data_IF_704794802486
#
_entry.id   IF_704794802486
#
_cell.length_a   1.000
_cell.length_b   1.000
_cell.length_c   1.000
_cell.angle_alpha   90.00
_cell.angle_beta   90.00
_cell.angle_gamma   90.00
#
_symmetry.space_group_name_H-M   'P 1'
#
loop_
_entity.id
_entity.type
_entity.pdbx_description
1 polymer ?
#
# COMPACT_ATOMS: atom_id res chain seq x y z
N UNK A 1 16.76 32.20 -2.65
CA UNK A 1 15.83 32.13 -4.20
C UNK A 1 15.23 33.41 -4.07
N UNK A 2 15.60 33.99 -5.55
CA UNK A 2 14.91 35.48 -5.86
C UNK A 2 13.37 35.16 -5.72
N UNK A 3 12.97 36.15 -4.51
CA UNK A 3 11.37 36.43 -4.48
C UNK A 3 10.43 37.53 -5.48
N UNK A 4 9.81 37.19 -6.42
CA UNK A 4 8.78 38.05 -6.74
C UNK A 4 7.48 38.22 -5.39
N UNK A 5 7.22 39.67 -5.52
CA UNK A 5 5.84 40.08 -5.05
C UNK A 5 4.96 40.18 -5.88
N UNK A 6 3.96 39.64 -5.78
CA UNK A 6 2.69 39.79 -6.32
C UNK A 6 1.43 40.37 -5.77
N UNK A 7 0.31 41.07 -5.70
CA UNK A 7 -0.50 42.08 -5.12
C UNK A 7 -2.25 40.55 -5.34
N UNK A 8 -2.17 39.98 -5.97
CA UNK A 8 -2.96 38.78 -6.02
C UNK A 8 -2.31 37.47 -6.43
N UNK A 9 -3.12 36.56 -5.67
CA UNK A 9 -2.54 35.03 -6.26
C UNK A 9 -3.84 34.29 -6.51
N UNK A 10 -4.27 33.70 -7.47
CA UNK A 10 -4.98 32.25 -7.42
C UNK A 10 -4.55 31.86 -6.40
N UNK A 11 -5.97 31.26 -6.12
CA UNK A 11 -5.85 30.11 -4.97
C UNK A 11 -4.22 29.03 -4.74
N UNK A 12 -3.64 28.87 -3.67
CA UNK A 12 -2.48 28.06 -4.06
C UNK A 12 -2.89 26.78 -3.16
N UNK A 13 -2.55 26.06 -4.18
CA UNK A 13 -2.78 24.47 -4.00
C UNK A 13 -1.22 23.88 -4.20
N UNK A 14 -1.19 22.74 -4.54
CA UNK A 14 0.45 22.46 -4.63
C UNK A 14 0.51 21.27 -5.42
N UNK A 15 1.44 20.67 -5.71
CA UNK A 15 1.56 19.52 -6.92
C UNK A 15 2.66 18.45 -6.08
N UNK A 16 2.33 17.36 -6.22
CA UNK A 16 2.96 16.24 -5.50
C UNK A 16 3.05 14.87 -6.75
N UNK A 17 4.60 14.66 -6.59
CA UNK A 17 4.81 13.54 -8.07
C UNK A 17 5.64 12.39 -7.50
N UNK A 18 5.72 11.67 -8.61
CA UNK A 18 6.34 10.58 -8.26
C UNK A 18 7.20 10.36 -9.61
N UNK A 19 8.45 10.19 -9.93
CA UNK A 19 9.56 9.36 -10.69
C UNK A 19 9.29 7.99 -10.99
N UNK A 20 9.17 7.52 -11.97
CA UNK A 20 9.75 6.09 -12.26
C UNK A 20 10.80 5.98 -12.89
N UNK A 21 11.75 4.82 -12.84
CA UNK A 21 12.82 4.49 -13.58
C UNK A 21 12.19 3.53 -14.52
N UNK A 22 11.25 4.22 -15.37
CA UNK A 22 10.57 3.22 -16.47
C UNK A 22 10.50 4.26 -17.66
N UNK A 23 11.08 4.36 -18.44
CA UNK A 23 10.81 4.98 -19.88
C UNK A 23 8.89 4.27 -20.96
N UNK A 24 8.09 5.22 -21.19
CA UNK A 24 7.29 5.03 -22.01
C UNK A 24 6.78 6.40 -22.88
N UNK A 25 6.25 6.02 -23.98
CA UNK A 25 6.38 6.69 -25.02
C UNK A 25 4.36 7.30 -24.61
N UNK A 26 4.35 8.38 -25.51
CA UNK A 26 3.16 8.78 -25.60
C UNK A 26 1.90 7.85 -26.04
N UNK A 27 2.24 7.55 -26.90
CA UNK A 27 1.65 6.32 -27.81
C UNK A 27 0.83 5.36 -27.16
N UNK A 28 1.89 4.95 -26.12
CA UNK A 28 1.81 3.94 -24.97
C UNK A 28 1.04 4.40 -24.04
N UNK A 29 1.17 5.44 -22.98
CA UNK A 29 0.54 5.87 -22.24
C UNK A 29 -1.26 6.11 -23.44
N UNK A 30 -1.36 7.12 -24.37
CA UNK A 30 -2.74 7.26 -25.12
C UNK A 30 -3.54 6.06 -25.42
N UNK A 31 -3.23 4.32 -25.71
CA UNK A 31 -3.40 3.30 -26.31
C UNK A 31 -3.95 3.05 -24.66
N UNK A 32 -3.35 3.02 -23.39
CA UNK A 32 -3.76 2.40 -22.39
C UNK A 32 -5.05 3.20 -22.16
N UNK A 33 -5.34 4.28 -21.86
CA UNK A 33 -6.18 5.51 -21.34
C UNK A 33 -7.25 5.19 -22.49
N UNK A 34 -7.09 4.80 -23.69
CA UNK A 34 -8.16 4.39 -24.74
C UNK A 34 -8.80 3.17 -24.30
N UNK A 35 -8.15 2.35 -23.43
CA UNK A 35 -8.49 0.53 -23.39
C UNK A 35 -9.11 0.75 -22.56
N UNK A 36 -8.50 1.71 -21.40
CA UNK A 36 -8.82 1.51 -20.18
C UNK A 36 -10.64 2.35 -19.84
N UNK A 37 -10.99 3.32 -21.04
CA UNK A 37 -12.27 3.90 -20.75
C UNK A 37 -12.15 4.85 -20.11
N UNK A 38 -10.57 5.18 -20.00
CA UNK A 38 -10.46 7.13 -19.38
C UNK A 38 -10.67 7.99 -20.33
N UNK A 39 -10.40 7.53 -21.65
CA UNK A 39 -10.01 8.77 -22.44
C UNK A 39 -11.18 10.04 -22.57
N UNK A 40 -12.37 9.86 -22.15
CA UNK A 40 -13.24 10.84 -22.45
C UNK A 40 -12.84 12.04 -21.57
N UNK A 41 -11.72 11.85 -20.49
CA UNK A 41 -10.89 12.80 -19.55
C UNK A 41 -9.79 13.20 -19.93
N UNK A 42 -9.15 12.86 -21.18
CA UNK A 42 -7.54 13.11 -21.38
C UNK A 42 -7.57 14.32 -22.69
N UNK A 43 -6.39 15.03 -22.14
CA UNK A 43 -6.08 15.88 -23.74
C UNK A 43 -4.48 16.21 -23.21
N UNK A 44 -3.91 16.09 -24.45
CA UNK A 44 -2.30 16.33 -24.38
C UNK A 44 -2.26 17.85 -25.26
N UNK A 45 -0.80 17.96 -24.65
CA UNK A 45 -0.91 19.46 -25.03
C UNK A 45 0.05 20.40 -24.00
N UNK A 46 0.88 21.26 -24.11
CA UNK A 46 0.76 22.41 -23.40
C UNK A 46 0.33 22.84 -21.67
N UNK A 47 0.80 22.57 -20.59
CA UNK A 47 0.21 23.19 -20.00
C UNK A 47 1.14 24.05 -18.66
N UNK A 48 0.51 25.39 -18.72
CA UNK A 48 1.24 26.25 -17.54
C UNK A 48 1.02 25.65 -16.00
N UNK A 49 2.19 25.64 -15.76
CA UNK A 49 2.28 25.04 -13.88
C UNK A 49 2.37 25.95 -13.10
N UNK A 50 2.19 27.19 -13.65
CA UNK A 50 2.57 28.64 -12.66
C UNK A 50 2.09 29.58 -13.19
N UNK A 51 0.97 30.27 -12.30
CA UNK A 51 -0.20 31.46 -13.42
C UNK A 51 1.16 32.60 -13.31
N UNK A 52 2.14 32.62 -12.64
CA UNK A 52 2.88 33.81 -12.51
C UNK A 52 4.12 33.45 -13.92
N UNK A 53 4.23 32.55 -14.63
CA UNK A 53 5.68 32.54 -14.99
C UNK A 53 4.59 31.81 -16.67
N UNK A 54 4.86 32.21 -17.91
CA UNK A 54 4.38 32.14 -19.57
C UNK A 54 5.43 30.78 -19.74
N UNK A 55 5.75 29.85 -19.02
CA UNK A 55 6.49 28.92 -19.49
C UNK A 55 5.59 27.87 -19.33
N UNK A 56 5.17 27.19 -20.54
CA UNK A 56 4.10 25.39 -20.55
C UNK A 56 5.07 24.29 -20.98
N UNK A 57 4.46 23.35 -20.58
CA UNK A 57 5.41 22.23 -20.35
C UNK A 57 4.38 21.42 -20.91
N UNK A 58 4.98 20.32 -22.02
CA UNK A 58 4.42 19.34 -23.25
C UNK A 58 3.57 17.72 -21.98
N UNK A 59 2.56 17.60 -21.76
CA UNK A 59 2.71 16.32 -20.76
C UNK A 59 0.63 15.85 -21.38
N UNK A 60 0.16 14.97 -21.12
CA UNK A 60 -0.74 14.48 -21.19
C UNK A 60 -1.41 14.27 -19.62
N UNK A 61 -2.73 15.02 -19.32
CA UNK A 61 -3.53 14.34 -18.57
C UNK A 61 -4.75 14.37 -18.31
N UNK A 62 -5.27 13.51 -17.16
CA UNK A 62 -6.11 13.12 -17.13
C UNK A 62 -6.66 13.62 -15.92
N UNK A 63 -8.06 14.01 -15.93
CA UNK A 63 -9.21 14.46 -14.95
C UNK A 63 -9.50 13.17 -13.59
N UNK A 64 -8.95 13.45 -12.45
CA UNK A 64 -8.67 12.88 -11.24
C UNK A 64 -9.84 13.06 -10.38
N UNK A 65 -10.83 14.36 -10.41
CA UNK A 65 -11.43 15.14 -8.99
C UNK A 65 -11.75 16.37 -9.42
N UNK A 66 -12.44 16.83 -8.67
CA UNK A 66 -12.52 18.21 -8.41
C UNK A 66 -12.05 18.94 -7.15
N UNK A 67 -11.83 20.61 -7.09
CA UNK A 67 -12.01 21.32 -5.69
C UNK A 67 -12.76 21.32 -5.35
N UNK A 68 -13.30 21.95 -4.10
CA UNK A 68 -14.30 22.56 -3.55
C UNK A 68 -15.06 23.62 -4.36
N UNK A 69 -14.37 24.76 -4.90
CA UNK A 69 -14.53 25.34 -5.67
C UNK A 69 -14.89 24.76 -7.28
N UNK A 70 -14.89 23.73 -7.53
CA UNK A 70 -15.68 23.25 -8.81
C UNK A 70 -14.49 22.98 -9.94
N UNK A 71 -13.55 23.24 -9.75
CA UNK A 71 -12.36 23.15 -10.98
C UNK A 71 -11.69 21.73 -10.76
N UNK A 72 -11.61 21.17 -12.33
CA UNK A 72 -10.97 19.86 -11.65
C UNK A 72 -9.80 19.84 -11.78
N UNK A 73 -9.32 18.80 -10.51
CA UNK A 73 -8.08 18.33 -10.41
C UNK A 73 -7.54 17.39 -11.40
N UNK A 74 -6.47 17.48 -11.85
CA UNK A 74 -5.23 16.79 -13.13
C UNK A 74 -4.80 16.33 -12.21
N UNK A 75 -4.04 15.07 -12.99
CA UNK A 75 -3.12 14.12 -13.18
C UNK A 75 -1.91 14.30 -14.25
N UNK A 76 -1.25 15.08 -14.41
CA UNK A 76 -0.03 15.05 -15.77
C UNK A 76 0.65 13.87 -15.85
N UNK A 77 1.08 13.31 -16.87
CA UNK A 77 1.80 12.33 -17.29
C UNK A 77 2.39 12.82 -18.05
N UNK A 78 4.24 13.00 -17.69
CA UNK A 78 5.40 13.45 -18.78
C UNK A 78 5.85 12.44 -19.32
N UNK A 79 5.56 11.80 -20.01
CA UNK A 79 6.64 10.60 -20.76
C UNK A 79 7.72 10.53 -21.26
N UNK A 80 8.54 9.69 -21.18
CA UNK A 80 10.46 9.92 -21.25
C UNK A 80 10.64 8.62 -22.10
N UNK A 81 12.15 8.69 -22.10
CA UNK A 81 12.52 7.07 -22.55
C UNK A 81 13.19 6.70 -21.76
N UNK A 82 13.69 7.15 -20.86
CA UNK A 82 14.46 6.38 -19.40
C UNK A 82 13.62 6.75 -17.96
N UNK A 83 13.00 7.72 -17.90
CA UNK A 83 12.25 8.02 -16.66
C UNK A 83 10.88 8.72 -17.56
N UNK A 84 9.63 8.37 -16.96
CA UNK A 84 8.11 9.31 -16.71
C UNK A 84 8.15 9.39 -15.10
N UNK A 85 7.42 10.73 -14.79
CA UNK A 85 6.68 11.54 -14.22
C UNK A 85 5.41 11.34 -14.43
N UNK A 86 4.64 10.99 -13.06
CA UNK A 86 3.78 11.63 -12.83
C UNK A 86 3.62 12.38 -12.17
N UNK A 87 3.31 13.73 -12.30
CA UNK A 87 2.20 14.79 -11.58
C UNK A 87 1.29 15.02 -11.22
N UNK A 88 0.47 15.55 -9.98
CA UNK A 88 -0.70 15.49 -9.57
C UNK A 88 -1.44 16.94 -8.65
N UNK A 89 -1.83 17.69 -9.09
CA UNK A 89 -2.28 18.44 -8.56
C UNK A 89 -2.90 18.26 -7.27
N UNK A 90 -2.74 18.94 -5.79
CA UNK A 90 -3.21 18.68 -4.18
C UNK A 90 -3.57 19.82 -4.33
N UNK A 91 -3.95 20.05 -2.74
CA UNK A 91 -4.16 20.76 -1.91
C UNK A 91 -3.05 21.61 -1.25
N UNK A 92 -3.29 22.57 -0.48
CA UNK A 92 -2.15 23.60 0.33
C UNK A 92 -1.10 22.66 1.18
N UNK A 93 -1.48 21.32 1.25
CA UNK A 93 -0.59 20.50 2.45
C UNK A 93 -0.11 19.91 1.69
N UNK A 94 0.14 19.64 0.64
CA UNK A 94 0.60 18.67 -0.30
C UNK A 94 0.13 16.85 -0.09
N UNK A 95 -0.99 17.11 -0.07
CA UNK A 95 -1.76 15.98 0.56
C UNK A 95 -1.55 14.73 -0.27
N UNK A 96 -0.83 13.47 -0.39
CA UNK A 96 -0.59 12.27 -1.14
C UNK A 96 -1.77 11.67 -1.52
N UNK A 97 -2.82 12.12 -1.01
CA UNK A 97 -4.08 10.80 -1.87
C UNK A 97 -4.48 11.40 -3.32
N UNK A 98 -4.24 11.95 -3.89
CA UNK A 98 -4.72 12.73 -5.52
C UNK A 98 -3.39 11.91 -6.30
N UNK A 99 -2.04 11.61 -5.66
CA UNK A 99 -0.85 11.14 -6.15
C UNK A 99 -1.39 9.36 -5.92
N UNK A 100 -1.62 8.89 -5.25
CA UNK A 100 -1.94 7.45 -5.00
C UNK A 100 -2.96 7.26 -5.46
N UNK A 101 -4.05 7.44 -5.75
CA UNK A 101 -5.37 7.65 -6.66
C UNK A 101 -4.88 7.32 -8.40
N UNK A 102 -4.21 8.55 -8.63
CA UNK A 102 -2.93 8.65 -9.87
C UNK A 102 -2.64 6.93 -10.13
N UNK A 103 -1.89 6.99 -9.13
CA UNK A 103 -0.85 5.31 -9.08
C UNK A 103 -1.79 4.30 -9.87
N UNK A 104 -3.20 4.11 -8.55
CA UNK A 104 -3.86 3.21 -8.55
C UNK A 104 -4.71 3.07 -10.05
N UNK A 105 -4.72 3.99 -10.54
CA UNK A 105 -5.54 4.37 -11.78
C UNK A 105 -4.85 3.81 -13.21
N UNK A 106 -3.49 3.98 -12.95
CA UNK A 106 -2.87 3.99 -13.89
C UNK A 106 -1.37 3.03 -13.54
N UNK A 107 -2.10 1.53 -12.95
CA UNK A 107 -1.13 0.76 -12.32
C UNK A 107 -0.99 -0.30 -13.55
N UNK A 108 -1.91 -0.15 -14.49
CA UNK A 108 -1.37 -0.94 -15.57
C UNK A 108 -0.50 -0.54 -16.64
N UNK A 109 -0.19 0.71 -16.56
CA UNK A 109 1.05 1.33 -17.38
C UNK A 109 2.02 1.51 -16.27
N UNK A 110 2.51 1.96 -15.20
CA UNK A 110 3.01 2.87 -13.99
C UNK A 110 3.27 1.47 -12.55
N UNK A 111 4.57 1.01 -12.72
CA UNK A 111 5.03 0.16 -11.57
C UNK A 111 5.24 0.92 -10.29
N UNK A 112 4.28 0.80 -9.14
CA UNK A 112 5.50 1.61 -7.57
C UNK A 112 6.53 1.24 -7.51
N UNK A 113 6.99 -0.17 -7.52
CA UNK A 113 8.07 -0.21 -7.26
C UNK A 113 9.25 -0.13 -7.87
N UNK A 114 8.95 0.60 -9.55
CA UNK A 114 9.91 1.49 -10.11
C UNK A 114 10.09 2.98 -9.44
N UNK A 115 9.56 3.26 -8.77
CA UNK A 115 9.55 4.61 -8.11
C UNK A 115 11.08 4.94 -7.68
N UNK A 116 12.02 6.36 -8.20
CA UNK A 116 12.93 6.69 -7.44
C UNK A 116 13.03 7.16 -7.10
N UNK A 117 11.85 8.61 -7.41
CA UNK A 117 12.27 9.99 -6.43
C UNK A 117 10.17 9.83 -6.09
N UNK A 118 9.85 10.16 -4.47
CA UNK A 118 8.89 11.32 -4.32
C UNK A 118 9.12 12.56 -3.71
N UNK A 119 8.87 13.52 -4.53
CA UNK A 119 8.42 15.04 -4.32
C UNK A 119 7.30 15.93 -4.29
N UNK A 120 7.02 16.93 -3.54
CA UNK A 120 5.87 17.92 -3.85
C UNK A 120 6.57 19.28 -3.61
N UNK A 121 5.57 20.02 -4.16
CA UNK A 121 6.36 21.77 -4.55
C UNK A 121 5.00 22.18 -4.22
N UNK A 122 4.67 23.57 -3.59
CA UNK A 122 3.69 24.47 -3.71
C UNK A 122 3.48 24.81 -5.34
N UNK A 123 2.32 25.31 -5.18
CA UNK A 123 1.93 26.23 -6.95
C UNK A 123 2.74 27.01 -7.14
N UNK A 124 3.35 28.36 -6.39
CA UNK A 124 3.95 29.24 -6.88
C UNK A 124 5.52 28.79 -6.93
N UNK A 125 6.01 27.30 -6.96
CA UNK A 125 7.44 27.00 -7.40
C UNK A 125 7.31 27.02 -8.95
N UNK A 126 7.65 27.19 -9.67
CA UNK A 126 8.11 27.10 -11.35
C UNK A 126 9.43 27.04 -11.67
N UNK A 127 9.79 25.86 -12.42
CA UNK A 127 8.67 24.24 -12.66
C UNK A 127 8.10 23.75 -11.05
N UNK A 128 7.52 23.43 -10.91
CA UNK A 128 7.30 22.11 -10.09
C UNK A 128 8.67 21.23 -9.69
N UNK A 129 8.73 20.99 -8.47
CA UNK A 129 10.00 20.42 -7.99
C UNK A 129 9.95 18.85 -8.54
N UNK A 130 8.99 18.26 -8.34
CA UNK A 130 8.87 16.90 -9.07
C UNK A 130 9.20 17.10 -10.61
N UNK A 131 8.98 17.81 -11.49
CA UNK A 131 9.24 18.13 -12.92
C UNK A 131 11.05 18.46 -12.91
N UNK A 132 11.09 18.96 -12.29
CA UNK A 132 12.70 19.49 -11.75
C UNK A 132 13.95 18.34 -11.98
N UNK A 133 13.41 17.26 -10.97
CA UNK A 133 13.98 16.19 -10.64
C UNK A 133 13.88 15.34 -11.77
N UNK A 134 12.49 15.28 -12.43
CA UNK A 134 12.49 14.59 -13.81
C UNK A 134 13.37 14.87 -14.90
N UNK A 135 13.10 16.02 -14.79
CA UNK A 135 14.29 16.57 -16.18
C UNK A 135 15.90 16.72 -16.11
N UNK A 136 16.24 16.60 -14.75
CA UNK A 136 17.07 16.17 -14.24
C UNK A 136 17.52 14.84 -14.89
N UNK A 137 16.84 13.80 -14.02
CA UNK A 137 17.08 12.05 -14.55
C UNK A 137 16.83 11.64 -15.75
N UNK A 138 15.88 12.49 -16.29
CA UNK A 138 15.71 12.07 -17.86
C UNK A 138 16.20 13.16 -18.92
N UNK A 139 16.76 13.95 -19.17
CA UNK A 139 17.17 15.09 -19.96
C UNK A 139 18.89 15.13 -19.27
N UNK A 140 19.01 15.33 -18.44
CA UNK A 140 20.70 15.46 -17.70
C UNK A 140 20.43 17.44 -17.60
N UNK A 141 19.65 17.90 -17.24
CA UNK A 141 19.22 19.51 -17.19
C UNK A 141 18.75 19.78 -15.77
N UNK A 142 19.99 20.47 -15.54
CA UNK A 142 19.28 20.96 -14.06
C UNK A 142 18.79 22.77 -14.19
N UNK A 143 17.64 22.55 -13.86
CA UNK A 143 16.28 23.51 -14.02
C UNK A 143 16.50 24.70 -12.31
N UNK A 144 16.49 25.62 -12.52
CA UNK A 144 16.51 26.84 -11.60
C UNK A 144 14.99 26.85 -11.00
N UNK A 145 14.59 26.57 -9.53
CA UNK A 145 13.27 26.78 -9.41
C UNK A 145 12.81 28.08 -8.89
N UNK A 146 12.30 29.17 -9.07
CA UNK A 146 11.89 30.19 -8.72
C UNK A 146 10.69 30.10 -8.04
N UNK A 147 10.72 31.09 -6.91
CA UNK A 147 9.87 30.91 -6.22
C UNK A 147 8.67 32.45 -5.85
N UNK A 148 7.67 32.28 -5.89
CA UNK A 148 6.92 33.67 -5.93
C UNK A 148 6.42 33.47 -4.43
N UNK A 149 6.33 34.73 -3.61
CA UNK A 149 5.53 35.21 -2.20
C UNK A 149 4.40 35.47 -2.56
N UNK A 150 3.52 34.93 -2.02
CA UNK A 150 1.89 34.91 -2.43
C UNK A 150 0.92 35.17 -0.81
N UNK A 151 0.06 36.06 -1.16
CA UNK A 151 -0.29 36.32 -0.21
C UNK A 151 -1.96 35.16 0.34
N UNK A 152 -2.23 34.82 1.58
CA UNK A 152 -3.51 33.68 1.80
C UNK A 152 -4.26 33.71 0.79
N UNK A 153 -4.29 32.74 0.11
CA UNK A 153 -6.13 31.98 -0.58
C UNK A 153 -5.29 30.24 -0.26
N UNK A 154 -6.23 29.63 -0.75
CA UNK A 154 -5.59 27.81 -0.36
C UNK A 154 -7.04 27.23 -0.82
N UNK A 155 -6.79 26.21 -2.09
CA UNK A 155 -7.40 25.33 -2.64
C UNK A 155 -7.68 23.86 -1.80
N UNK A 156 -8.98 23.52 -1.63
CA UNK A 156 -9.23 22.04 -0.79
C UNK A 156 -9.70 21.49 -1.99
N UNK A 157 -9.26 19.91 -1.71
CA UNK A 157 -10.14 18.95 -2.39
C UNK A 157 -11.45 18.82 -1.72
N UNK A 158 -12.47 18.50 -2.93
CA UNK A 158 -13.61 18.63 -2.72
C UNK A 158 -13.98 17.26 -1.64
N UNK A 159 -14.84 17.27 -0.85
CA UNK A 159 -15.12 15.93 -0.30
C UNK A 159 -15.81 15.02 -0.76
N UNK A 160 -16.08 13.57 -1.18
CA UNK A 160 -16.65 12.62 -2.09
C UNK A 160 -18.26 12.74 -1.32
N UNK A 161 -19.24 11.89 -2.08
CA UNK A 161 -20.46 11.44 -1.31
C UNK A 161 -20.39 11.04 0.15
N UNK A 162 -21.44 11.25 0.66
CA UNK A 162 -21.84 10.96 2.47
C UNK A 162 -23.08 9.98 2.03
N UNK A 163 -22.49 8.92 3.32
CA UNK A 163 -23.82 7.48 3.09
C UNK A 163 -23.84 6.76 2.85
N UNK A 164 -22.62 6.02 1.58
CA UNK A 164 -22.30 5.36 0.53
C UNK A 164 -21.08 4.88 0.68
N UNK A 165 -20.50 3.79 0.77
CA UNK A 165 -19.18 3.34 0.66
C UNK A 165 -19.46 2.34 -0.84
N UNK A 166 -18.44 2.49 -1.80
CA UNK A 166 -17.69 1.70 -2.50
C UNK A 166 -16.64 0.65 -1.72
N UNK A 167 -16.85 -1.06 -2.71
CA UNK A 167 -15.65 -1.66 -2.61
C UNK A 167 -15.21 -2.12 -4.55
N UNK A 168 -14.04 -1.87 -3.89
CA UNK A 168 -13.58 -2.39 -5.22
C UNK A 168 -12.77 -4.28 -4.60
N UNK A 169 -12.97 -5.35 -5.48
CA UNK A 169 -12.92 -6.54 -4.80
C UNK A 169 -12.98 -7.29 -6.57
N UNK A 170 -12.27 -8.61 -6.44
CA UNK A 170 -12.56 -9.03 -7.37
C UNK A 170 -13.75 -10.59 -6.78
N UNK A 171 -14.69 -11.16 -7.47
CA UNK A 171 -15.50 -11.69 -7.09
C UNK A 171 -15.24 -13.28 -5.97
N UNK A 172 -14.09 -13.17 -5.43
CA UNK A 172 -13.77 -14.39 -4.58
C UNK A 172 -13.46 -13.30 -3.40
N UNK A 173 -12.89 -12.60 -3.71
CA UNK A 173 -12.25 -11.63 -2.05
C UNK A 173 -13.68 -10.55 -1.55
N UNK A 174 -14.83 -10.35 -2.48
CA UNK A 174 -15.82 -9.77 -1.98
C UNK A 174 -16.61 -10.93 -1.35
N UNK A 175 -16.97 -11.97 -1.50
CA UNK A 175 -17.89 -13.39 -1.00
C UNK A 175 -17.00 -13.48 0.24
N UNK A 176 -15.81 -13.83 0.30
CA UNK A 176 -14.73 -14.07 1.26
C UNK A 176 -14.87 -13.44 2.67
N UNK A 177 -15.44 -11.66 2.11
CA UNK A 177 -14.90 -10.98 3.27
C UNK A 177 -17.26 -10.12 2.96
N UNK A 178 -18.09 -10.93 2.69
CA UNK A 178 -19.56 -10.58 2.67
C UNK A 178 -19.88 -10.07 4.00
N UNK A 179 -19.46 -10.98 4.98
CA UNK A 179 -20.26 -10.23 6.22
C UNK A 179 -19.44 -9.18 6.86
N UNK A 180 -18.34 -8.17 6.41
CA UNK A 180 -17.62 -7.05 6.37
C UNK A 180 -19.11 -6.09 5.89
N UNK A 181 -19.39 -6.42 4.66
CA UNK A 181 -20.94 -5.53 3.79
C UNK A 181 -21.81 -5.37 4.54
N UNK A 182 -22.54 -6.69 5.04
CA UNK A 182 -23.47 -6.92 6.11
C UNK A 182 -23.44 -5.81 7.35
N UNK A 183 -22.34 -6.03 8.20
CA UNK A 183 -22.05 -5.30 9.77
C UNK A 183 -22.05 -3.79 9.01
N UNK A 184 -21.58 -3.33 8.07
CA UNK A 184 -22.10 -1.98 8.11
C UNK A 184 -22.89 -1.42 6.92
N UNK A 185 -23.97 -1.97 6.83
CA UNK A 185 -25.15 -2.14 6.29
C UNK A 185 -26.37 -2.08 7.33
N UNK A 186 -25.79 -3.12 8.26
CA UNK A 186 -26.76 -3.19 9.46
C UNK A 186 -26.10 -1.79 10.28
N UNK A 187 -25.29 -0.98 9.90
CA UNK A 187 -25.09 0.13 10.77
C UNK A 187 -25.74 1.46 9.93
N UNK A 188 -26.45 1.26 8.68
CA UNK A 188 -27.32 2.20 7.96
C UNK A 188 -26.56 3.03 7.10
N UNK A 189 -25.52 2.32 6.65
CA UNK A 189 -24.63 2.85 5.45
C UNK A 189 -24.85 2.06 4.24
N UNK A 190 -24.63 2.76 2.75
CA UNK A 190 -25.36 1.72 1.78
C UNK A 190 -23.89 1.31 1.25
N UNK A 191 -23.35 -0.29 0.90
CA UNK A 191 -22.96 -0.34 0.19
C UNK A 191 -22.79 -0.81 -1.43
N UNK A 192 -21.44 -0.03 -1.99
CA UNK A 192 -21.77 -0.24 -3.58
C UNK A 192 -20.53 -1.34 -3.76
N UNK A 193 -21.03 -2.07 -3.99
CA UNK A 193 -19.86 -3.35 -5.12
C UNK A 193 -19.32 -2.51 -6.31
N UNK A 194 -18.08 -2.44 -6.31
CA UNK A 194 -17.72 -1.44 -7.74
C UNK A 194 -16.34 -2.45 -8.75
N UNK A 195 -16.67 -3.64 -8.42
CA UNK A 195 -15.82 -4.90 -9.28
C UNK A 195 -14.32 -4.37 -8.90
N UNK A 196 -13.75 -5.01 -9.95
CA UNK A 196 -11.93 -4.87 -10.20
C UNK A 196 -11.45 -4.85 -11.40
N UNK A 197 -12.31 -3.33 -12.09
CA UNK A 197 -11.46 -3.03 -13.44
C UNK A 197 -10.59 -1.49 -13.38
N UNK A 198 -10.25 -0.74 -13.80
CA UNK A 198 -10.28 0.70 -13.72
C UNK A 198 -11.24 1.34 -13.95
N UNK A 199 -12.57 1.19 -14.61
CA UNK A 199 -13.44 1.90 -14.31
C UNK A 199 -14.25 1.22 -13.01
N UNK A 200 -13.32 0.58 -11.88
CA UNK A 200 -14.23 0.41 -10.75
C UNK A 200 -13.41 1.29 -10.02
N UNK A 201 -11.94 2.04 -10.09
CA UNK A 201 -11.38 2.93 -10.19
C UNK A 201 -11.68 4.18 -9.92
N UNK A 202 -12.35 4.11 -11.16
CA UNK A 202 -12.50 5.61 -11.59
C UNK A 202 -14.28 5.96 -10.73
N UNK A 203 -14.76 5.19 -11.18
CA UNK A 203 -16.05 5.16 -9.97
C UNK A 203 -15.98 5.36 -8.48
N UNK A 204 -14.84 4.50 -7.87
CA UNK A 204 -14.29 4.83 -6.43
C UNK A 204 -13.55 6.52 -6.11
N UNK A 205 -13.35 6.99 -7.14
CA UNK A 205 -12.94 8.53 -6.55
C UNK A 205 -14.08 8.94 -6.28
N UNK A 206 -15.50 8.85 -6.53
CA UNK A 206 -16.64 9.37 -6.23
C UNK A 206 -17.26 8.94 -4.56
N UNK A 207 -16.76 8.17 -4.40
CA UNK A 207 -16.96 7.96 -2.41
C UNK A 207 -15.75 8.40 -1.83
N UNK A 208 -16.35 8.82 -0.27
CA UNK A 208 -15.80 9.27 0.73
C UNK A 208 -15.09 8.00 1.43
N UNK A 209 -15.33 6.99 1.61
CA UNK A 209 -14.88 5.86 1.96
C UNK A 209 -14.96 4.68 0.96
N UNK A 210 -13.42 3.98 0.20
CA UNK A 210 -13.52 2.72 -0.15
C UNK A 210 -13.06 1.85 0.30
N UNK A 211 -13.65 0.66 0.25
CA UNK A 211 -12.74 -0.62 1.13
C UNK A 211 -12.34 -1.40 -0.39
N UNK A 212 -10.66 -1.65 -0.16
CA UNK A 212 -10.55 -2.46 -0.99
C UNK A 212 -9.95 -3.50 -0.22
N UNK A 213 -10.84 -4.78 -1.08
CA UNK A 213 -11.01 -6.59 -0.85
C UNK A 213 -9.79 -7.21 -1.72
N UNK A 214 -9.10 -7.54 -0.58
CA UNK A 214 -7.64 -8.61 -1.16
C UNK A 214 -6.34 -7.82 -1.28
N UNK A 215 -5.24 -8.57 -1.32
CA UNK A 215 -3.69 -8.07 -0.90
C UNK A 215 -3.52 -7.77 -2.71
N UNK A 216 -2.07 -6.87 -2.71
CA UNK A 216 -1.34 -7.27 -3.76
C UNK A 216 -1.28 -8.26 -4.69
N UNK A 217 -1.25 -9.46 -4.77
CA UNK A 217 -1.22 -10.84 -4.80
C UNK A 217 -3.06 -11.19 -5.44
N UNK A 218 -3.94 -10.52 -5.02
CA UNK A 218 -5.48 -10.78 -5.64
C UNK A 218 -4.79 -10.31 -6.79
N UNK A 219 -5.83 -11.68 -7.51
CA UNK A 219 -6.25 -11.56 -8.99
C UNK A 219 -7.17 -10.52 -9.44
N UNK A 220 -6.78 -9.84 -10.79
CA UNK A 220 -6.87 -8.57 -11.31
C UNK A 220 -7.08 -7.32 -10.47
N UNK A 221 -7.94 -7.08 -9.19
CA UNK A 221 -7.48 -6.44 -8.46
C UNK A 221 -5.87 -5.90 -7.41
N UNK A 222 -5.21 -6.99 -7.10
CA UNK A 222 -3.89 -6.76 -6.72
C UNK A 222 -3.00 -5.63 -7.15
N UNK A 223 -3.16 -5.29 -8.51
CA UNK A 223 -2.20 -4.42 -9.19
C UNK A 223 -2.91 -2.67 -8.79
N UNK A 224 -4.03 -2.84 -8.61
CA UNK A 224 -4.54 -1.66 -7.75
C UNK A 224 -4.39 -1.33 -6.85
N UNK A 225 -4.25 -2.38 -5.63
CA UNK A 225 -4.20 -2.67 -4.16
C UNK A 225 -2.77 -2.30 -3.63
N UNK A 226 -1.50 -2.73 -4.95
CA UNK A 226 -0.05 -2.39 -4.54
C UNK A 226 -0.05 -0.91 -4.23
N UNK A 227 -0.28 0.11 -5.30
CA UNK A 227 0.20 1.68 -4.77
C UNK A 227 -0.31 2.09 -3.57
N UNK A 228 -1.03 1.54 -3.07
CA UNK A 228 -2.03 1.93 -1.94
C UNK A 228 -1.10 1.35 -0.31
N UNK A 229 -0.42 0.53 -0.82
CA UNK A 229 -0.04 -0.52 0.26
C UNK A 229 1.13 0.03 0.33
N UNK A 230 2.10 0.69 -0.74
CA UNK A 230 3.43 1.01 -1.12
C UNK A 230 4.93 -0.35 -0.25
N UNK A 231 5.44 0.04 0.98
CA UNK A 231 6.46 -0.64 1.64
C UNK A 231 5.48 -1.71 2.32
N UNK A 232 4.08 -1.60 2.71
CA UNK A 232 3.10 -2.19 3.85
C UNK A 232 3.07 -3.88 2.76
N UNK A 233 3.12 -4.16 1.55
CA UNK A 233 2.95 -5.34 1.05
C UNK A 233 3.38 -6.28 1.54
N UNK A 234 4.89 -5.81 2.33
CA UNK A 234 5.81 -6.99 2.94
C UNK A 234 4.91 -7.39 4.79
N UNK A 235 3.79 -6.87 4.79
CA UNK A 235 3.23 -7.12 6.06
C UNK A 235 2.11 -8.75 5.77
N UNK A 236 2.15 -8.33 4.05
CA UNK A 236 1.20 -9.41 3.23
C UNK A 236 1.92 -10.71 2.89
N UNK A 237 3.39 -10.60 3.49
CA UNK A 237 4.02 -11.86 3.33
C UNK A 237 3.91 -12.67 3.71
N UNK A 238 4.22 -14.24 4.42
CA UNK A 238 4.62 -15.46 5.23
C UNK A 238 3.58 -15.59 5.66
N UNK A 239 2.14 -15.91 5.28
CA UNK A 239 0.77 -15.72 6.37
C UNK A 239 0.30 -14.68 6.95
N UNK A 240 0.73 -13.18 6.52
CA UNK A 240 0.35 -11.91 7.13
C UNK A 240 -1.21 -11.86 6.70
N UNK A 241 -1.71 -11.31 7.64
CA UNK A 241 -2.51 -10.19 7.04
C UNK A 241 -2.57 -8.67 7.54
N UNK A 242 -3.52 -7.66 7.17
CA UNK A 242 -3.72 -6.18 7.66
C UNK A 242 -5.07 -5.89 6.93
N UNK A 243 -5.36 -4.89 7.64
CA UNK A 243 -6.41 -3.96 7.54
C UNK A 243 -5.84 -2.78 7.25
N UNK A 244 -6.24 -1.93 6.27
CA UNK A 244 -5.17 -0.55 6.13
C UNK A 244 -5.71 0.83 6.02
N UNK A 245 -5.75 1.71 6.36
CA UNK A 245 -6.60 2.91 5.90
C UNK A 245 -5.42 3.97 5.79
N UNK A 246 -5.83 4.46 4.68
CA UNK A 246 -4.86 5.83 4.06
C UNK A 246 -5.95 6.77 3.41
N UNK A 247 -5.22 7.96 2.76
CA UNK A 247 -5.76 9.78 1.53
C UNK A 247 -6.24 8.51 0.56
N UNK A 248 -7.30 8.52 0.32
CA UNK A 248 -7.73 8.27 -1.12
C UNK A 248 -8.78 9.29 -1.72
N UNK A 249 -8.35 9.36 -3.28
CA UNK A 249 -8.52 10.78 -3.96
C UNK A 249 -8.43 11.52 -3.57
N UNK A 250 -9.61 12.57 -4.18
CA UNK A 250 -8.93 13.81 -3.65
C UNK A 250 -10.06 14.48 -2.57
N UNK A 251 -9.36 13.58 -1.45
CA UNK A 251 -9.79 14.05 0.11
C UNK A 251 -10.60 13.32 0.91
N UNK A 252 -11.22 11.52 0.08
CA UNK A 252 -11.19 10.64 0.92
C UNK A 252 -10.41 9.38 1.23
N UNK A 253 -11.27 9.07 2.12
CA UNK A 253 -10.22 7.78 2.80
C UNK A 253 -10.57 6.22 2.21
N UNK A 254 -9.22 5.43 1.85
CA UNK A 254 -9.41 4.15 1.66
C UNK A 254 -9.46 3.15 2.73
N UNK A 255 -9.18 1.70 2.62
CA UNK A 255 -9.09 0.72 3.39
C UNK A 255 -8.99 -0.38 2.71
N UNK A 256 -7.74 -0.59 2.78
CA UNK A 256 -7.41 -2.52 2.29
C UNK A 256 -7.63 -2.53 3.47
N UNK A 257 -8.38 -3.79 3.06
CA UNK A 257 -8.47 -5.41 3.80
C UNK A 257 -8.41 -6.70 2.96
N UNK A 258 -6.83 -6.89 3.53
CA UNK A 258 -5.79 -7.88 2.78
C UNK A 258 -4.99 -9.06 3.61
N UNK A 259 -5.35 -10.32 2.98
CA UNK A 259 -3.87 -11.33 3.54
C UNK A 259 -3.31 -11.42 2.48
N UNK A 260 -2.14 -12.51 2.72
CA UNK A 260 -1.09 -13.46 1.96
C UNK A 260 -1.75 -14.39 1.01
N UNK A 261 -3.07 -14.44 1.84
CA UNK A 261 -3.90 -15.92 0.93
C UNK A 261 -5.36 -15.32 1.29
N UNK A 262 -6.18 -16.68 0.86
CA UNK A 262 -7.73 -16.30 0.94
C UNK A 262 -7.96 -16.57 2.28
N UNK A 263 -6.95 -17.62 3.01
CA UNK A 263 -7.27 -17.86 4.88
C UNK A 263 -7.05 -16.78 5.24
N UNK A 264 -6.27 -16.29 4.95
CA UNK A 264 -5.34 -14.84 6.01
C UNK A 264 -6.21 -13.27 5.52
N UNK A 265 -6.74 -13.35 4.29
CA UNK A 265 -8.04 -12.66 4.07
C UNK A 265 -9.35 -12.40 4.75
N UNK A 266 -9.57 -13.70 5.22
CA UNK A 266 -10.85 -14.32 6.11
C UNK A 266 -10.11 -13.89 7.72
N UNK A 267 -9.36 -14.16 8.00
CA UNK A 267 -8.79 -13.57 9.18
C UNK A 267 -9.07 -11.92 9.20
N UNK A 268 -8.24 -11.50 8.12
CA UNK A 268 -8.47 -10.09 8.08
C UNK A 268 -9.87 -9.77 8.30
N UNK A 269 -10.74 -9.97 7.56
CA UNK A 269 -12.09 -9.62 7.63
C UNK A 269 -12.86 -9.74 9.00
N UNK A 270 -12.47 -11.07 9.63
CA UNK A 270 -12.83 -11.61 10.82
C UNK A 270 -12.47 -10.49 11.99
N UNK A 271 -10.97 -10.04 12.08
CA UNK A 271 -10.53 -9.00 12.52
C UNK A 271 -11.25 -7.40 12.86
N UNK A 272 -11.78 -7.29 10.70
CA UNK A 272 -12.40 -6.06 10.89
C UNK A 272 -13.52 -6.02 11.65
N UNK A 273 -14.33 -6.64 11.72
CA UNK A 273 -15.80 -6.84 12.29
C UNK A 273 -15.63 -6.73 13.80
N UNK A 274 -14.91 -6.71 14.56
CA UNK A 274 -14.33 -6.84 16.02
C UNK A 274 -14.16 -5.41 16.15
N UNK A 275 -14.10 -4.18 15.60
CA UNK A 275 -14.02 -2.84 15.88
C UNK A 275 -14.08 -1.55 14.62
N UNK A 276 -14.19 -1.90 13.27
CA UNK A 276 -13.72 -1.46 12.44
C UNK A 276 -15.13 -0.60 11.79
N UNK A 277 -16.36 -1.96 12.09
CA UNK A 277 -17.43 -0.87 11.59
C UNK A 277 -17.94 0.32 11.89
N UNK A 278 -17.94 0.56 13.05
CA UNK A 278 -18.35 1.58 14.04
C UNK A 278 -17.34 2.78 13.74
N UNK A 279 -16.19 2.92 13.48
CA UNK A 279 -14.67 3.46 12.87
C UNK A 279 -15.76 4.13 11.00
N UNK A 280 -15.97 3.09 10.73
CA UNK A 280 -15.92 3.56 9.27
C UNK A 280 -17.43 4.02 8.90
N UNK A 281 -18.73 3.89 9.93
CA UNK A 281 -19.44 5.44 10.24
C UNK A 281 -19.02 6.36 10.43
N UNK A 282 -18.23 6.86 11.74
CA UNK A 282 -17.55 7.67 11.84
C UNK A 282 -16.81 8.42 10.53
N UNK A 283 -15.75 7.65 10.15
CA UNK A 283 -15.45 8.20 8.86
C UNK A 283 -16.10 8.60 8.04
N UNK A 284 -17.09 8.30 7.34
CA UNK A 284 -18.41 8.34 6.19
C UNK A 284 -19.28 9.80 6.62
N UNK A 285 -19.70 9.61 8.01
CA UNK A 285 -20.82 10.51 8.43
C UNK A 285 -19.83 11.93 9.03
N UNK A 286 -18.84 11.90 9.57
CA UNK A 286 -18.48 13.14 10.38
C UNK A 286 -16.96 13.15 9.90
N UNK A 287 -16.31 12.95 8.80
CA UNK A 287 -15.58 12.98 8.27
C UNK A 287 -13.98 12.90 9.02
N UNK A 288 -14.18 12.38 10.20
CA UNK A 288 -12.99 12.40 11.09
C UNK A 288 -11.60 11.69 10.11
N UNK A 289 -10.77 11.95 9.91
CA UNK A 289 -9.24 11.54 9.73
C UNK A 289 -8.81 10.91 11.04
N UNK A 290 -9.35 9.26 10.68
CA UNK A 290 -8.82 8.32 11.80
C UNK A 290 -6.94 7.74 11.55
N UNK A 291 -6.41 8.49 11.89
CA UNK A 291 -5.09 7.93 11.88
C UNK A 291 -5.38 6.48 12.52
N UNK A 292 -5.09 5.29 12.22
CA UNK A 292 -5.67 4.32 12.76
C UNK A 292 -4.06 3.79 12.74
N UNK A 293 -2.90 3.27 13.80
CA UNK A 293 -1.79 2.81 13.67
C UNK A 293 -1.91 1.49 13.28
N UNK A 294 -1.65 0.25 12.77
CA UNK A 294 -1.69 -0.91 12.62
C UNK A 294 -0.65 -1.75 13.69
N UNK A 295 -1.46 -2.46 14.78
CA UNK A 295 -1.19 -3.08 14.68
C UNK A 295 -1.44 -4.79 14.15
N UNK A 296 -0.13 -4.28 12.98
CA UNK A 296 -0.16 -6.08 12.77
C UNK A 296 -0.02 -7.17 14.17
N UNK A 297 -1.10 -7.86 14.57
CA UNK A 297 -1.08 -8.62 15.29
C UNK A 297 0.15 -9.70 15.61
N UNK A 298 1.23 -9.86 16.04
CA UNK A 298 2.29 -10.62 16.30
C UNK A 298 1.80 -11.56 16.15
N UNK A 299 2.15 -12.87 15.26
CA UNK A 299 1.92 -13.70 15.01
C UNK A 299 3.29 -15.16 14.69
N UNK A 300 3.04 -16.43 15.22
CA UNK A 300 4.08 -17.27 14.73
C UNK A 300 3.32 -18.18 14.07
N UNK A 301 3.66 -18.25 13.13
CA UNK A 301 3.38 -19.85 11.85
C UNK A 301 4.54 -20.52 12.02
N UNK A 302 4.24 -22.17 12.42
CA UNK A 302 5.33 -23.06 11.86
C UNK A 302 4.93 -24.17 10.31
N UNK A 303 5.51 -24.27 9.87
CA UNK A 303 6.00 -25.07 9.09
C UNK A 303 6.67 -26.38 9.51
N UNK A 304 6.42 -27.44 9.62
CA UNK A 304 7.05 -28.69 10.26
C UNK A 304 6.88 -29.98 9.42
N UNK A 305 7.42 -30.49 9.24
CA UNK A 305 8.53 -31.75 8.52
C UNK A 305 9.36 -32.84 9.07
N UNK A 306 9.60 -34.15 9.02
CA UNK A 306 10.66 -34.77 9.68
C UNK A 306 10.77 -35.58 8.21
N UNK A 307 11.82 -36.53 8.79
CA UNK A 307 12.85 -37.12 7.16
C UNK A 307 13.62 -38.16 7.96
N UNK A 308 14.17 -38.74 7.21
CA UNK A 308 15.60 -39.64 7.95
C UNK A 308 16.93 -39.01 7.65
N UNK A 309 17.45 -38.94 8.96
CA UNK A 309 18.47 -38.00 9.23
C UNK A 309 19.16 -38.41 10.15
N UNK A 310 20.58 -38.18 10.50
CA UNK A 310 21.42 -37.94 11.81
C UNK A 310 21.62 -36.94 12.22
N UNK A 311 21.25 -36.26 13.55
CA UNK A 311 21.23 -35.15 13.91
C UNK A 311 21.69 -35.25 15.94
N UNK A 312 22.96 -35.50 16.11
CA UNK A 312 23.29 -35.53 17.55
C UNK A 312 22.56 -34.11 18.53
N UNK A 313 22.68 -33.12 18.11
CA UNK A 313 22.44 -32.19 19.10
C UNK A 313 21.48 -31.23 18.37
N UNK A 314 20.38 -30.89 18.77
CA UNK A 314 19.35 -29.91 18.06
C UNK A 314 20.04 -28.19 17.87
N UNK A 315 19.40 -28.06 17.09
CA UNK A 315 20.08 -26.65 15.96
C UNK A 315 18.84 -25.56 15.66
N UNK A 316 19.65 -24.44 15.84
CA UNK A 316 18.55 -23.31 15.89
C UNK A 316 19.47 -22.51 14.51
N UNK A 317 19.16 -21.32 13.53
CA UNK A 317 19.39 -20.81 13.12
C UNK A 317 18.16 -19.62 12.96
N UNK A 318 18.79 -17.90 12.78
CA UNK A 318 17.91 -17.03 12.57
C UNK A 318 17.95 -16.27 11.65
N UNK A 319 17.29 -15.28 11.00
CA UNK A 319 17.59 -14.57 10.10
C UNK A 319 16.39 -14.07 9.80
N UNK A 320 16.88 -12.21 9.96
CA UNK A 320 15.79 -11.29 9.94
C UNK A 320 14.99 -11.28 8.57
N UNK A 321 14.61 -11.00 7.74
CA UNK A 321 13.65 -11.02 6.56
C UNK A 321 12.49 -10.00 6.94
N UNK A 322 12.68 -8.91 6.23
CA UNK A 322 11.74 -7.47 6.54
C UNK A 322 11.70 -7.16 8.25
N UNK A 323 10.41 -7.19 8.88
CA UNK A 323 10.01 -6.80 9.94
C UNK A 323 9.80 -8.37 11.06
N UNK A 324 10.39 -9.70 10.19
CA UNK A 324 9.73 -11.18 10.41
C UNK A 324 11.27 -11.42 10.62
N UNK A 325 11.34 -12.44 12.02
CA UNK A 325 12.71 -13.19 11.95
C UNK A 325 11.97 -14.68 11.33
N UNK A 326 12.39 -15.45 10.49
CA UNK A 326 12.71 -16.72 10.45
C UNK A 326 13.90 -17.48 11.19
N UNK A 327 13.20 -18.87 12.20
CA UNK A 327 13.81 -19.30 12.50
C UNK A 327 13.60 -20.80 12.09
N UNK A 328 14.64 -21.20 11.63
CA UNK A 328 14.88 -22.70 11.27
C UNK A 328 15.86 -23.47 12.63
N UNK A 329 14.55 -24.66 13.44
CA UNK A 329 14.88 -25.80 14.10
C UNK A 329 14.96 -27.02 14.48
N UNK A 330 15.74 -27.38 14.58
CA UNK A 330 15.98 -28.98 13.96
C UNK A 330 16.43 -29.69 14.92
N UNK A 331 15.87 -30.93 15.06
CA UNK A 331 15.91 -31.83 16.68
C UNK A 331 15.84 -32.91 16.08
N UNK A 332 17.10 -33.98 16.57
CA UNK A 332 17.18 -35.35 16.22
C UNK A 332 15.88 -36.14 16.78
N UNK A 333 15.58 -37.39 16.34
CA UNK A 333 14.63 -38.42 17.15
C UNK A 333 14.35 -39.29 16.77
N UNK A 334 13.31 -40.44 17.10
CA UNK A 334 13.74 -41.61 16.78
C UNK A 334 12.19 -42.23 15.92
N UNK A 335 10.98 -41.31 15.58
CA UNK A 335 10.23 -41.37 14.64
C UNK A 335 10.63 -40.28 13.74
N UNK A 336 10.86 -40.52 12.39
CA UNK A 336 11.00 -39.72 11.30
C UNK A 336 9.50 -38.88 10.91
N UNK A 337 8.31 -39.69 10.63
CA UNK A 337 7.08 -39.08 10.53
C UNK A 337 6.34 -38.29 11.80
N UNK A 338 7.16 -37.78 12.94
CA UNK A 338 6.90 -36.73 13.54
C UNK A 338 6.83 -35.23 13.11
N UNK A 339 6.23 -34.57 13.48
CA UNK A 339 6.43 -33.04 13.24
C UNK A 339 6.03 -32.11 14.78
N UNK A 340 6.42 -31.05 14.56
CA UNK A 340 6.42 -29.96 15.68
C UNK A 340 4.89 -29.12 15.75
N UNK A 341 4.02 -28.48 16.41
CA UNK A 341 3.32 -27.76 16.46
C UNK A 341 3.89 -27.10 18.07
N UNK A 342 3.47 -25.69 17.86
CA UNK A 342 3.43 -24.48 19.18
C UNK A 342 2.49 -25.30 20.23
N UNK A 343 3.23 -25.35 20.89
CA UNK A 343 2.53 -25.83 22.46
C UNK A 343 2.16 -24.52 22.98
N UNK A 344 3.20 -23.70 22.95
CA UNK A 344 3.00 -22.35 23.85
C UNK A 344 3.98 -21.31 23.41
N UNK A 345 3.82 -20.05 23.68
CA UNK A 345 4.82 -18.93 23.46
C UNK A 345 4.53 -17.44 24.03
N UNK A 346 5.83 -16.74 24.33
CA UNK A 346 5.95 -15.36 25.14
C UNK A 346 6.53 -14.42 24.33
N UNK A 347 6.04 -13.14 24.58
CA UNK A 347 7.11 -11.86 23.87
C UNK A 347 7.15 -10.84 24.65
N UNK A 348 8.04 -10.46 25.58
CA UNK A 348 8.51 -10.33 26.43
C UNK A 348 10.12 -9.14 25.94
N UNK A 349 9.95 -8.00 26.22
CA UNK A 349 11.30 -6.90 26.45
C UNK A 349 11.97 -7.38 25.18
N UNK A 350 11.85 -8.08 24.15
CA UNK A 350 12.65 -8.27 22.97
C UNK A 350 13.50 -9.67 23.28
N UNK A 351 12.89 -10.57 24.11
CA UNK A 351 12.94 -12.13 24.13
C UNK A 351 11.55 -12.80 23.84
N UNK A 352 12.14 -13.69 22.60
CA UNK A 352 11.29 -14.41 22.45
C UNK A 352 10.81 -15.99 22.52
N UNK A 353 10.04 -16.74 23.33
CA UNK A 353 10.46 -17.85 23.75
C UNK A 353 9.18 -18.59 23.02
N UNK A 354 10.01 -19.97 22.46
CA UNK A 354 8.52 -20.79 21.46
C UNK A 354 8.59 -22.29 22.11
N UNK A 355 7.98 -22.88 22.74
CA UNK A 355 7.87 -24.14 23.35
C UNK A 355 6.94 -24.76 21.56
N UNK A 356 8.11 -25.88 21.76
CA UNK A 356 7.36 -27.10 20.30
C UNK A 356 7.27 -27.64 20.97
N UNK A 357 5.75 -28.85 21.12
CA UNK A 357 5.53 -29.97 21.29
C UNK A 357 5.47 -30.71 19.76
N UNK A 358 6.30 -32.35 20.06
CA UNK A 358 5.62 -33.23 18.83
C UNK A 358 4.38 -33.86 18.80
N UNK A 359 3.71 -34.66 17.37
CA UNK A 359 2.45 -35.07 17.35
C UNK A 359 2.98 -36.04 16.02
N UNK A 360 2.99 -37.44 16.13
CA UNK A 360 2.88 -38.24 14.72
C UNK A 360 2.20 -37.92 14.01
N UNK A 361 2.58 -38.17 12.88
CA UNK A 361 1.68 -38.35 11.75
C UNK A 361 1.34 -39.49 11.36
N UNK A 362 -0.08 -39.60 11.02
CA UNK A 362 -0.37 -40.84 9.80
C UNK A 362 -0.18 -41.28 8.77
N UNK A 363 1.38 -41.34 8.62
CA UNK A 363 2.29 -41.65 7.70
C UNK A 363 2.91 -42.54 8.29
N UNK A 364 3.47 -43.98 7.22
CA UNK A 364 3.89 -44.62 7.86
C UNK A 364 5.25 -44.97 7.58
N UNK A 365 5.99 -45.32 8.85
CA UNK A 365 6.97 -44.52 9.06
C UNK A 365 8.14 -46.06 8.47
N UNK A 366 9.31 -45.79 7.82
CA UNK A 366 10.41 -46.56 7.84
C UNK A 366 11.38 -46.03 9.04
N UNK A 367 11.71 -47.84 9.84
CA UNK A 367 12.43 -47.57 10.49
C UNK A 367 13.82 -47.13 10.01
N UNK A 368 13.68 -45.48 10.52
CA UNK A 368 15.37 -45.38 10.35
C UNK A 368 15.67 -44.03 11.86
N UNK A 369 16.63 -43.52 12.25
CA UNK A 369 16.53 -42.21 12.85
C UNK A 369 16.15 -41.07 11.97
N UNK A 370 15.71 -40.17 12.72
CA UNK A 370 14.48 -39.06 12.13
C UNK A 370 15.60 -38.23 12.74
N UNK A 371 15.35 -36.74 11.86
CA UNK A 371 15.06 -35.44 12.10
C UNK A 371 14.02 -34.57 11.88
N UNK A 372 13.19 -33.79 12.16
CA UNK A 372 12.16 -33.11 12.43
C UNK A 372 13.03 -32.04 12.43
N UNK A 373 12.27 -30.96 11.35
CA UNK A 373 12.58 -29.45 11.08
C UNK A 373 11.31 -28.65 11.65
N UNK A 374 11.55 -27.57 11.72
CA UNK A 374 10.35 -26.32 12.12
C UNK A 374 10.89 -24.98 11.41
N UNK A 375 10.37 -24.66 10.15
CA UNK A 375 10.52 -23.90 9.75
C UNK A 375 9.43 -22.29 10.17
N UNK A 376 10.25 -21.55 11.11
CA UNK A 376 9.09 -20.76 11.99
C UNK A 376 8.99 -19.20 11.20
N UNK A 377 8.26 -18.69 10.85
CA UNK A 377 8.16 -17.16 10.73
C UNK A 377 7.55 -16.55 12.32
N UNK A 378 8.28 -15.87 12.75
CA UNK A 378 7.57 -14.78 13.82
C UNK A 378 7.94 -13.35 13.86
N UNK A 379 6.45 -12.73 13.44
CA UNK A 379 6.53 -11.13 13.43
C UNK A 379 4.55 -10.66 13.23
N UNK A 380 4.63 -10.06 12.38
CA UNK A 380 5.51 -8.86 12.42
C UNK A 380 6.20 -8.03 14.13
N UNK A 381 7.71 -7.58 13.77
CA UNK A 381 8.32 -7.22 15.10
C UNK A 381 9.01 -5.74 14.66
N UNK A 382 8.34 -4.65 15.29
CA UNK A 382 9.52 -3.37 15.62
C UNK A 382 10.69 -3.63 14.98
N UNK A 383 11.90 -2.46 14.56
CA UNK A 383 13.12 -2.65 14.50
C UNK A 383 13.59 -2.79 16.02
N UNK A 384 14.50 -3.63 16.31
CA UNK A 384 15.47 -3.94 17.56
C UNK A 384 16.36 -5.45 17.04
N UNK A 385 16.70 -5.01 18.87
CA UNK A 385 17.27 -6.67 18.88
C UNK A 385 16.56 -7.23 19.25
N UNK A 386 16.74 -8.83 19.29
CA UNK A 386 15.39 -10.00 19.73
C UNK A 386 16.31 -10.58 19.97
N UNK A 387 16.02 -11.44 21.21
CA UNK A 387 16.29 -13.25 21.42
C UNK A 387 15.45 -14.17 21.71
N UNK A 388 15.82 -14.80 20.36
CA UNK A 388 14.64 -15.80 20.50
C UNK A 388 15.24 -16.78 20.75
N UNK A 389 14.11 -17.88 22.13
CA UNK A 389 14.41 -18.97 22.07
C UNK A 389 13.82 -20.26 21.86
N UNK A 390 14.03 -21.54 21.40
CA UNK A 390 13.04 -22.68 20.82
C UNK A 390 13.52 -23.89 21.64
N UNK A 391 12.63 -24.65 22.46
CA UNK A 391 12.89 -25.31 23.35
C UNK A 391 14.43 -25.46 23.97
N UNK A 392 14.64 -23.88 24.63
CA UNK A 392 15.52 -23.99 25.38
C UNK A 392 17.00 -23.35 24.79
N UNK A 393 16.76 -23.57 23.78
CA UNK A 393 18.34 -22.96 22.39
C UNK A 393 17.72 -21.50 22.12
N UNK A 394 18.72 -20.90 22.04
CA UNK A 394 18.64 -19.20 22.04
C UNK A 394 19.51 -18.75 20.92
N UNK A 395 19.13 -17.87 20.23
CA UNK A 395 19.71 -16.95 19.13
C UNK A 395 19.49 -16.06 19.33
N UNK A 396 20.09 -14.59 18.63
CA UNK A 396 20.10 -13.22 18.88
C UNK A 396 19.88 -12.86 17.40
N UNK A 397 18.84 -12.30 17.09
CA UNK A 397 18.65 -11.69 15.57
C UNK A 397 18.63 -9.51 15.65
N UNK A 398 18.86 -8.90 14.57
CA UNK A 398 18.35 -8.17 14.71
C UNK A 398 17.57 -7.19 13.14
N UNK A 399 16.78 -6.72 13.19
CA UNK A 399 15.70 -6.44 12.96
C UNK A 399 15.92 -4.87 12.40
N UNK A 400 16.69 -4.36 11.47
CA UNK A 400 17.05 -3.47 11.24
C UNK A 400 15.89 -2.20 10.61
N UNK A 401 15.69 -0.73 10.79
CA UNK A 401 15.20 0.03 10.27
C UNK A 401 15.04 0.24 8.55
N UNK A 402 14.14 0.30 7.98
CA UNK A 402 13.89 0.65 6.81
C UNK A 402 13.93 2.28 6.52
#
# INVERSE_FOLDING_TARGET
MPILNISACPPTAGYVGAVYKQGISESEVISYLNESGIASKVNSGYFSFSPYFNESLRAIYVEIGFYEEGAPIKAYIFPGSKYTLLLVETDFNLNKGPLIYAESLLSGLLSPEKIVNESGSPNNWNPPVPYAVWSKLEKGVNLDVKVVRCGYMYSKLREPEINRIGVVANGIDYNLSFSIIKKIEEKGLKVDYLGCSEESILKASKYRVVIFLGGHLAPITGKFVLPLLKNRSAYLEENGWLIFPGRWGTGGTFIVVAGSDRYMTRKAAEEFLKGWADIIVRMVKEGEEVSLTFNSTFHIAIESHGGCGLLEESRLLLKAEGNYIRAIYEEGHSDPCSKFYIADYSVENGEIRIELQRVSTSLICVQCIGVITANISIGPLPPGSYKVCINGICGSVSISKY
#
